data_IF_323607857658
#
_entry.id   IF_323607857658
#
_cell.length_a   1.000
_cell.length_b   1.000
_cell.length_c   1.000
_cell.angle_alpha   90.00
_cell.angle_beta   90.00
_cell.angle_gamma   90.00
#
_symmetry.space_group_name_H-M   'P 1'
#
loop_
_entity.id
_entity.type
_entity.pdbx_description
1 polymer ?
#
# COMPACT_ATOMS: atom_id res chain seq x y z
N UNK A 1 6.64 10.94 -2.14
CA UNK A 1 7.53 9.53 -1.92
C UNK A 1 8.25 9.38 -2.98
N UNK A 2 7.70 9.11 -4.45
CA UNK A 2 8.82 9.05 -5.40
C UNK A 2 10.28 10.10 -5.58
N UNK A 3 9.74 11.03 -5.42
CA UNK A 3 10.84 12.62 -5.88
C UNK A 3 11.54 12.55 -5.09
N UNK A 4 11.05 12.10 -3.65
CA UNK A 4 11.68 12.35 -2.16
C UNK A 4 12.79 11.34 -2.14
N UNK A 5 12.64 10.34 -3.15
CA UNK A 5 13.59 8.75 -2.72
C UNK A 5 14.36 9.34 -4.16
N UNK A 6 14.32 9.96 -4.92
CA UNK A 6 14.98 10.34 -6.24
C UNK A 6 15.97 11.69 -5.86
N UNK A 7 15.59 12.36 -4.94
CA UNK A 7 16.37 13.73 -4.33
C UNK A 7 17.13 13.25 -3.33
N UNK A 8 17.01 12.37 -2.13
CA UNK A 8 17.69 11.99 -1.06
C UNK A 8 18.92 10.66 -1.68
N UNK A 9 18.59 10.08 -2.61
CA UNK A 9 19.41 8.92 -2.99
C UNK A 9 20.20 9.07 -4.15
N UNK A 10 19.38 10.06 -4.91
CA UNK A 10 20.15 10.63 -6.07
C UNK A 10 19.47 8.87 -7.59
N UNK A 11 18.36 8.65 -6.96
CA UNK A 11 18.05 7.57 -7.65
C UNK A 11 16.96 8.10 -9.11
N UNK A 12 16.85 7.09 -9.91
CA UNK A 12 15.81 7.16 -11.09
C UNK A 12 14.74 5.85 -10.43
N UNK A 13 13.44 6.60 -9.81
CA UNK A 13 12.37 6.04 -9.76
C UNK A 13 12.03 5.52 -10.99
N UNK A 14 11.82 4.12 -11.30
CA UNK A 14 11.79 2.96 -12.21
C UNK A 14 10.22 3.27 -12.39
N UNK A 15 9.62 3.19 -11.27
CA UNK A 15 8.08 3.24 -11.42
C UNK A 15 7.25 4.91 -11.18
N UNK A 16 7.53 4.99 -12.60
CA UNK A 16 7.38 6.14 -13.12
C UNK A 16 5.98 5.82 -14.22
N UNK A 17 4.96 6.56 -13.99
CA UNK A 17 3.28 6.28 -14.23
C UNK A 17 3.66 6.24 -15.93
N UNK A 18 4.39 5.28 -16.65
CA UNK A 18 3.99 4.70 -17.61
C UNK A 18 2.75 4.04 -18.07
N UNK A 19 1.58 4.32 -18.92
CA UNK A 19 0.57 3.76 -19.16
C UNK A 19 0.68 2.37 -20.12
N UNK A 20 -0.19 1.39 -19.57
CA UNK A 20 -0.35 0.03 -20.57
C UNK A 20 0.34 -0.90 -20.62
N UNK A 21 1.42 -1.14 -19.78
CA UNK A 21 2.40 -2.08 -19.98
C UNK A 21 2.09 -3.41 -19.16
N UNK A 22 2.54 -4.59 -19.71
CA UNK A 22 1.80 -5.66 -18.88
C UNK A 22 2.72 -5.86 -17.91
N UNK A 23 4.06 -4.82 -17.44
CA UNK A 23 5.24 -4.81 -16.24
C UNK A 23 4.87 -3.40 -15.77
N UNK A 24 3.72 -2.75 -16.11
CA UNK A 24 3.05 -1.48 -15.22
C UNK A 24 2.92 -2.44 -13.41
N UNK A 25 3.18 -1.49 -12.62
CA UNK A 25 3.69 -2.07 -10.81
C UNK A 25 2.48 -1.11 -10.47
N UNK A 26 1.26 -2.22 -10.57
CA UNK A 26 -0.44 -1.53 -9.92
C UNK A 26 -0.35 -1.94 -8.22
N UNK A 27 -0.88 -0.61 -7.37
CA UNK A 27 -0.66 -0.91 -6.15
C UNK A 27 -1.00 -1.79 -5.48
N UNK A 28 -1.59 -2.73 -6.39
CA UNK A 28 -2.54 -3.82 -5.56
C UNK A 28 -2.13 -5.24 -5.98
N UNK A 29 -1.41 -5.00 -7.14
CA UNK A 29 -1.10 -6.29 -8.13
C UNK A 29 -0.40 -7.66 -6.81
N UNK A 30 -0.89 -9.00 -7.52
CA UNK A 30 -0.42 -10.04 -6.34
C UNK A 30 0.87 -10.50 -7.65
N UNK A 31 2.45 -10.54 -6.73
CA UNK A 31 3.66 -10.68 -7.60
C UNK A 31 3.71 -12.59 -7.18
N UNK A 32 2.92 -13.14 -9.02
CA UNK A 32 3.16 -14.38 -9.03
C UNK A 32 4.83 -14.72 -9.32
N UNK A 33 5.71 -13.95 -9.72
CA UNK A 33 7.11 -14.31 -10.28
C UNK A 33 7.31 -12.79 -9.91
N UNK A 34 9.46 -12.96 -10.08
CA UNK A 34 9.89 -12.04 -10.04
C UNK A 34 10.28 -11.09 -10.79
N UNK A 35 9.74 -9.92 -11.28
CA UNK A 35 10.07 -8.75 -11.69
C UNK A 35 11.31 -8.42 -12.45
N UNK A 36 10.86 -8.80 -13.45
CA UNK A 36 12.02 -8.15 -14.26
C UNK A 36 13.40 -7.00 -13.87
N UNK A 37 12.64 -5.80 -13.65
CA UNK A 37 13.58 -4.85 -13.46
C UNK A 37 14.75 -5.37 -11.84
N UNK A 38 14.34 -6.22 -11.49
CA UNK A 38 14.85 -6.30 -9.97
C UNK A 38 16.38 -7.13 -10.34
N UNK A 39 16.62 -7.61 -11.85
CA UNK A 39 17.96 -7.87 -12.35
C UNK A 39 19.08 -6.91 -12.58
N UNK A 40 18.41 -5.52 -12.37
CA UNK A 40 19.63 -4.86 -12.70
C UNK A 40 20.12 -3.95 -11.61
N UNK A 41 20.47 -4.05 -10.53
CA UNK A 41 21.44 -3.51 -9.17
C UNK A 41 19.75 -2.63 -9.13
N UNK A 42 18.67 -3.23 -8.99
CA UNK A 42 17.41 -2.07 -8.60
C UNK A 42 16.68 -2.42 -7.29
N UNK A 43 16.67 -1.27 -6.39
CA UNK A 43 15.61 -2.00 -5.00
C UNK A 43 14.47 -1.71 -5.14
N UNK A 44 13.39 -3.13 -4.94
CA UNK A 44 11.88 -2.51 -4.93
C UNK A 44 11.98 -2.43 -3.48
N UNK A 45 11.32 -1.16 -3.19
CA UNK A 45 10.89 -0.52 -2.11
C UNK A 45 8.88 -0.96 -2.10
N UNK A 46 8.70 -1.45 -1.47
CA UNK A 46 6.85 -2.50 -1.41
C UNK A 46 6.49 -1.46 -0.05
N UNK A 47 5.54 -0.93 -0.83
CA UNK A 47 4.86 -0.13 0.31
C UNK A 47 3.41 -1.12 0.43
N UNK A 48 3.33 -1.03 2.03
CA UNK A 48 2.05 -1.67 2.54
C UNK A 48 1.28 -0.66 3.17
N UNK A 49 0.00 -0.76 3.01
CA UNK A 49 -1.08 0.22 4.21
C UNK A 49 -2.05 -0.87 5.20
N UNK A 50 -2.00 0.11 6.19
CA UNK A 50 -2.91 -0.74 7.21
C UNK A 50 -4.30 -0.74 6.13
N UNK A 51 -4.67 -2.21 6.73
CA UNK A 51 -6.05 -2.62 5.95
C UNK A 51 -7.41 -1.90 6.22
N UNK A 52 -7.35 -1.59 6.89
CA UNK A 52 -8.69 -0.83 7.21
C UNK A 52 -8.22 0.70 6.27
N UNK A 53 -7.32 1.25 6.48
CA UNK A 53 -7.39 2.75 5.45
C UNK A 53 -7.04 1.96 4.00
N UNK A 54 -6.54 1.35 3.80
CA UNK A 54 -6.42 0.56 2.80
C UNK A 54 -8.08 0.47 2.00
N UNK A 55 -8.53 -0.56 2.29
CA UNK A 55 -10.00 -0.32 2.29
C UNK A 55 -10.66 0.86 2.14
N UNK A 56 -10.95 1.72 3.01
CA UNK A 56 -11.35 2.99 2.92
C UNK A 56 -10.70 3.87 1.63
N UNK A 57 -9.47 3.47 1.18
CA UNK A 57 -8.86 4.38 0.14
C UNK A 57 -9.42 3.79 -1.29
N UNK A 58 -9.41 2.53 -1.53
CA UNK A 58 -9.74 1.80 -2.37
C UNK A 58 -11.51 2.29 -2.53
N UNK A 59 -12.52 2.21 -1.49
CA UNK A 59 -13.39 2.75 -1.72
C UNK A 59 -14.05 3.76 -2.59
N UNK A 60 -12.58 4.67 -2.55
CA UNK A 60 -12.91 6.06 -3.00
C UNK A 60 -12.56 5.99 -4.23
N UNK A 61 -11.76 5.01 -4.93
CA UNK A 61 -11.44 4.63 -6.41
C UNK A 61 -11.49 3.42 -6.73
N UNK A 62 -12.47 3.03 -7.54
CA UNK A 62 -13.12 1.52 -7.67
C UNK A 62 -12.99 1.65 -9.10
N UNK A 63 -12.02 2.24 -9.46
CA UNK A 63 -11.24 2.27 -10.95
C UNK A 63 -10.09 1.20 -11.03
N UNK A 64 -9.76 0.89 -9.78
CA UNK A 64 -8.81 0.18 -9.57
C UNK A 64 -8.91 -1.35 -9.08
N UNK A 65 -9.95 -1.32 -8.26
CA UNK A 65 -10.53 -2.93 -7.95
C UNK A 65 -12.43 -2.77 -8.48
N UNK A 66 -12.87 -4.34 -8.85
CA UNK A 66 -13.74 -4.09 -9.76
C UNK A 66 -14.80 -5.34 -8.26
N UNK A 67 -15.55 -5.02 -7.74
CA UNK A 67 -16.54 -5.29 -7.12
C UNK A 67 -17.72 -6.25 -8.35
N UNK A 68 -17.63 -7.17 -7.85
CA UNK A 68 -18.35 -8.14 -9.27
C UNK A 68 -19.28 -9.39 -8.02
N UNK A 69 -20.66 -9.77 -8.39
CA UNK A 69 -21.27 -10.69 -8.07
C UNK A 69 -21.10 -11.73 -8.92
N UNK A 70 -21.38 -12.74 -8.61
CA UNK A 70 -21.27 -13.91 -9.33
C UNK A 70 -22.82 -14.42 -9.67
N UNK A 71 -23.74 -14.44 -10.92
CA UNK A 71 -24.71 -14.79 -11.68
C UNK A 71 -25.25 -16.56 -10.99
N UNK A 72 -26.39 -16.69 -11.20
CA UNK A 72 -27.02 -18.16 -11.11
C UNK A 72 -26.31 -18.94 -11.83
N UNK A 73 -25.61 -18.33 -13.35
CA UNK A 73 -24.70 -18.86 -14.04
C UNK A 73 -23.36 -18.90 -13.70
N UNK A 74 -23.33 -18.85 -12.73
CA UNK A 74 -21.33 -18.67 -12.55
C UNK A 74 -20.62 -17.23 -13.10
N UNK A 75 -21.54 -16.52 -14.19
CA UNK A 75 -20.96 -15.59 -14.70
C UNK A 75 -20.74 -14.75 -13.96
N UNK A 76 -19.58 -13.89 -13.89
CA UNK A 76 -19.15 -12.48 -12.80
C UNK A 76 -20.03 -11.45 -13.78
N UNK A 77 -20.34 -10.19 -12.71
CA UNK A 77 -21.11 -9.05 -12.91
C UNK A 77 -20.97 -8.14 -12.26
N UNK A 78 -20.61 -6.70 -12.88
CA UNK A 78 -20.13 -5.94 -11.89
C UNK A 78 -21.32 -5.42 -11.11
N UNK A 79 -21.25 -4.93 -10.04
CA UNK A 79 -21.91 -4.04 -8.90
C UNK A 79 -22.08 -3.01 -9.49
N UNK A 80 -23.61 -2.82 -9.30
CA UNK A 80 -24.46 -1.64 -9.47
C UNK A 80 -24.13 -0.44 -8.22
N UNK A 81 -23.75 -0.97 -7.18
CA UNK A 81 -23.46 0.08 -6.20
C UNK A 81 -21.44 0.16 -6.11
N UNK A 82 -21.19 1.11 -5.70
CA UNK A 82 -19.87 1.54 -5.80
C UNK A 82 -20.00 2.04 -3.97
N UNK A 83 -20.29 1.10 -3.34
CA UNK A 83 -20.16 1.53 -1.36
C UNK A 83 -18.74 0.74 -0.85
N UNK A 84 -18.52 1.09 -0.13
CA UNK A 84 -17.60 0.31 0.80
C UNK A 84 -17.58 -1.22 1.06
N UNK A 85 -19.24 -1.45 1.01
CA UNK A 85 -19.63 -2.59 1.65
C UNK A 85 -19.76 -4.05 0.15
N UNK A 86 -19.23 -3.29 -0.91
CA UNK A 86 -19.38 -3.90 -2.30
C UNK A 86 -17.88 -4.62 -2.09
N UNK A 87 -16.98 -4.16 -1.35
CA UNK A 87 -15.35 -4.24 -0.90
C UNK A 87 -15.46 -5.90 -0.31
N UNK A 88 -16.46 -6.23 0.45
CA UNK A 88 -16.46 -7.08 1.10
C UNK A 88 -17.42 -8.57 0.47
N UNK A 89 -18.07 -8.37 -0.77
CA UNK A 89 -18.48 -9.34 -1.48
C UNK A 89 -16.91 -9.55 -2.22
N UNK A 90 -17.72 -10.57 -3.73
CA UNK A 90 -16.07 -11.09 -4.53
C UNK A 90 -15.48 -9.20 -5.37
N UNK A 91 -14.08 -9.33 -5.26
CA UNK A 91 -13.38 -8.39 -6.05
C UNK A 91 -12.73 -8.81 -7.22
N UNK A 92 -12.80 -8.59 -8.57
CA UNK A 92 -11.63 -8.90 -9.53
C UNK A 92 -10.48 -7.95 -9.56
N UNK A 93 -9.33 -8.11 -10.05
CA UNK A 93 -8.16 -7.65 -9.78
C UNK A 93 -7.33 -8.39 -10.66
N UNK A 94 -7.02 -7.85 -11.83
CA UNK A 94 -5.55 -8.30 -12.69
C UNK A 94 -6.09 -9.75 -13.39
N UNK A 95 -7.59 -9.93 -14.18
CA UNK A 95 -8.40 -10.98 -14.16
C UNK A 95 -8.67 -12.23 -13.17
N UNK A 96 -8.11 -11.64 -11.67
CA UNK A 96 -8.28 -12.38 -10.76
C UNK A 96 -9.44 -12.17 -9.82
N UNK A 97 -10.44 -13.32 -9.47
CA UNK A 97 -11.31 -13.10 -8.43
C UNK A 97 -10.68 -13.36 -7.21
N UNK A 98 -11.19 -12.58 -6.15
CA UNK A 98 -10.49 -12.95 -4.87
C UNK A 98 -12.05 -12.61 -4.03
N UNK A 99 -12.44 -13.58 -2.94
CA UNK A 99 -13.49 -13.63 -2.34
C UNK A 99 -13.70 -12.28 -1.14
N UNK A 100 -13.07 -11.44 -1.39
CA UNK A 100 -13.54 -9.87 -1.21
C UNK A 100 -11.72 -9.07 -1.14
N UNK A 101 -11.79 -7.60 -1.04
CA UNK A 101 -10.59 -6.58 -0.55
C UNK A 101 -9.62 -7.26 0.47
N UNK A 102 -10.37 -7.57 1.49
CA UNK A 102 -8.90 -8.12 2.69
C UNK A 102 -8.39 -9.51 1.98
N UNK A 103 -9.04 -10.37 1.36
CA UNK A 103 -8.53 -11.55 0.34
C UNK A 103 -7.07 -11.21 -0.53
N UNK A 104 -7.69 -10.25 -1.38
CA UNK A 104 -6.56 -9.50 -2.03
C UNK A 104 -6.00 -8.86 -1.35
N UNK A 105 -5.89 -8.14 -0.40
CA UNK A 105 -4.84 -6.95 0.44
C UNK A 105 -3.92 -8.36 0.89
N UNK A 106 -4.06 -9.27 1.52
CA UNK A 106 -3.58 -10.30 2.33
C UNK A 106 -2.66 -11.20 1.17
N UNK A 107 -3.11 -11.50 0.04
CA UNK A 107 -2.73 -12.22 -1.40
C UNK A 107 -1.40 -11.34 -1.93
N UNK A 108 -1.96 -10.01 -2.20
CA UNK A 108 -0.83 -8.53 -2.38
C UNK A 108 0.45 -8.47 -1.39
N UNK A 109 0.39 -8.06 0.08
CA UNK A 109 1.08 -8.04 0.65
C UNK A 109 2.19 -9.32 1.00
N UNK A 110 1.06 -10.97 1.20
CA UNK A 110 2.27 -11.98 0.80
C UNK A 110 3.07 -11.96 0.43
N UNK A 111 3.06 -11.53 -1.32
CA UNK A 111 3.73 -11.41 -2.04
C UNK A 111 5.04 -10.88 -2.07
N UNK A 112 4.85 -9.71 -1.33
CA UNK A 112 6.18 -8.70 -1.38
C UNK A 112 6.89 -9.81 -0.25
N UNK A 113 6.89 -10.96 0.56
CA UNK A 113 7.49 -11.47 1.84
C UNK A 113 7.73 -12.95 0.87
N UNK A 114 7.26 -13.28 -0.09
CA UNK A 114 7.80 -14.19 -1.09
C UNK A 114 9.44 -14.21 -1.66
N UNK A 115 10.37 -14.46 -1.05
CA UNK A 115 11.66 -14.48 -1.52
C UNK A 115 12.04 -14.99 -2.94
N UNK A 116 10.97 -16.01 -3.18
CA UNK A 116 11.47 -16.01 -5.14
C UNK A 116 10.49 -15.00 -5.60
N UNK A 117 9.78 -14.22 -5.22
CA UNK A 117 9.55 -12.74 -5.96
C UNK A 117 10.37 -11.94 -6.00
N UNK A 118 10.17 -11.67 -4.50
CA UNK A 118 11.43 -10.15 -3.92
C UNK A 118 12.31 -10.63 -2.93
N UNK A 119 13.38 -11.20 -3.30
CA UNK A 119 14.51 -11.62 -2.46
C UNK A 119 14.74 -10.51 -1.34
N UNK A 120 15.08 -10.62 0.05
CA UNK A 120 15.58 -9.78 0.84
C UNK A 120 16.72 -8.90 0.39
N UNK A 121 17.23 -9.43 -0.86
CA UNK A 121 19.00 -8.87 -1.27
C UNK A 121 18.47 -7.92 -1.93
N UNK A 122 16.88 -7.10 -2.46
CA UNK A 122 16.68 -6.57 -3.50
C UNK A 122 15.21 -5.73 -3.28
N UNK A 123 14.86 -5.82 -2.19
CA UNK A 123 13.54 -5.34 -1.82
C UNK A 123 13.43 -5.36 -0.36
N UNK A 124 13.03 -4.25 0.06
CA UNK A 124 11.91 -3.59 1.22
C UNK A 124 10.92 -3.19 1.40
N UNK A 125 9.97 -3.68 2.44
CA UNK A 125 8.92 -3.72 3.11
C UNK A 125 8.55 -2.47 3.58
N UNK A 126 7.94 -1.43 3.20
CA UNK A 126 7.73 -0.32 4.20
C UNK A 126 6.38 0.07 4.19
N UNK A 127 6.42 0.66 5.64
CA UNK A 127 4.66 0.94 5.80
C UNK A 127 4.28 2.18 5.60
N UNK A 128 3.01 2.55 4.66
CA UNK A 128 3.24 3.82 4.42
C UNK A 128 3.04 4.77 5.59
N UNK A 129 2.22 4.49 6.65
CA UNK A 129 2.45 4.81 8.00
C UNK A 129 3.54 5.20 8.75
N UNK A 130 4.40 4.53 8.57
CA UNK A 130 6.29 5.08 8.85
C UNK A 130 6.26 6.09 7.98
N UNK A 131 6.45 5.64 6.52
CA UNK A 131 6.62 6.82 5.43
C UNK A 131 6.27 8.07 5.95
N UNK A 132 4.60 8.31 5.80
CA UNK A 132 3.80 9.40 6.73
C UNK A 132 4.14 10.12 7.61
N UNK A 133 4.93 9.40 8.99
CA UNK A 133 4.98 10.12 10.04
C UNK A 133 6.18 9.98 10.62
N UNK A 134 7.28 8.91 10.16
CA UNK A 134 8.54 8.78 10.33
C UNK A 134 9.80 8.70 9.40
N UNK A 135 9.17 9.21 8.27
CA UNK A 135 10.48 9.83 6.89
C UNK A 135 11.48 9.88 7.50
N UNK A 136 12.04 10.42 7.86
CA UNK A 136 13.50 10.60 8.35
C UNK A 136 14.13 9.14 8.83
N UNK A 137 13.53 8.54 9.70
CA UNK A 137 13.88 6.95 10.35
C UNK A 137 13.95 6.03 9.54
N UNK A 138 12.58 6.27 8.54
CA UNK A 138 12.68 5.40 7.37
C UNK A 138 13.81 5.57 6.21
N UNK A 139 14.31 6.93 5.62
CA UNK A 139 14.97 7.17 4.89
C UNK A 139 16.51 6.84 5.10
N UNK A 140 16.46 6.54 6.88
CA UNK A 140 17.87 6.23 7.32
C UNK A 140 18.07 4.84 7.08
N UNK A 141 17.30 4.34 7.66
CA UNK A 141 16.82 2.40 7.25
C UNK A 141 17.58 2.29 5.95
N UNK A 142 16.41 2.80 4.77
CA UNK A 142 16.65 2.86 3.61
C UNK A 142 18.12 2.83 2.73
N UNK A 143 18.75 3.63 3.43
CA UNK A 143 20.24 4.18 3.23
C UNK A 143 21.56 3.19 3.83
N UNK A 144 21.05 2.64 5.19
CA UNK A 144 21.52 1.74 5.67
C UNK A 144 21.41 0.59 5.10
N UNK A 145 20.27 -0.09 4.72
CA UNK A 145 20.05 -1.07 4.19
C UNK A 145 20.65 -1.52 2.86
N UNK A 146 21.12 -0.70 2.09
CA UNK A 146 21.19 -0.54 0.43
C UNK A 146 23.00 -0.39 0.55
N UNK A 147 23.59 -0.07 1.44
CA UNK A 147 25.17 0.18 1.68
C UNK A 147 25.42 0.98 0.55
N UNK A 148 23.68 2.06 0.71
CA UNK A 148 24.33 3.43 -0.52
C UNK A 148 24.64 4.82 0.38
N UNK A 149 25.72 5.17 -0.30
CA UNK A 149 26.19 6.46 0.05
C UNK A 149 25.75 7.43 -0.37
N UNK A 150 24.22 7.86 -0.44
CA UNK A 150 24.05 9.59 -1.26
C UNK A 150 24.92 10.24 -1.41
N UNK A 151 25.01 10.66 -2.64
CA UNK A 151 25.99 11.56 -3.27
C UNK A 151 26.17 12.45 -2.38
N UNK A 152 27.00 13.98 -2.54
CA UNK A 152 27.36 14.65 -1.54
C UNK A 152 26.29 15.92 -2.29
N UNK A 153 25.69 15.81 -2.64
CA UNK A 153 24.40 16.66 -3.80
C UNK A 153 23.33 16.55 -2.94
N UNK A 154 22.53 15.31 -2.25
CA UNK A 154 21.43 15.00 -2.08
C UNK A 154 21.08 15.87 -1.39
N UNK A 155 19.56 16.26 -0.99
CA UNK A 155 19.30 17.42 -0.21
C UNK A 155 18.85 16.58 1.35
N UNK A 156 19.16 17.44 1.88
CA UNK A 156 19.35 17.44 3.61
C UNK A 156 17.61 17.15 4.32
N UNK A 157 16.67 17.91 3.78
CA UNK A 157 15.29 17.74 3.93
C UNK A 157 14.34 17.49 2.85
N UNK A 158 13.43 16.37 3.05
CA UNK A 158 12.36 16.41 2.34
C UNK A 158 11.72 18.08 2.69
N UNK A 159 11.18 17.98 1.05
CA UNK A 159 10.33 19.21 1.25
C UNK A 159 9.01 18.92 2.13
N UNK A 160 8.26 19.91 2.73
CA UNK A 160 7.22 19.95 3.16
C UNK A 160 6.37 19.24 2.23
N UNK A 161 5.84 18.31 2.25
CA UNK A 161 4.61 17.78 1.26
C UNK A 161 3.94 18.66 0.88
N UNK A 162 4.26 18.84 -0.36
CA UNK A 162 3.94 19.88 -1.42
C UNK A 162 1.79 19.41 -1.53
N UNK A 163 0.79 20.59 -0.82
CA UNK A 163 -0.29 20.51 -1.07
C UNK A 163 -0.58 19.26 -2.95
N UNK A 164 -1.08 18.42 -2.90
CA UNK A 164 -1.17 17.54 -4.34
C UNK A 164 -2.12 19.27 -4.68
N UNK A 165 -1.33 19.84 -5.72
CA UNK A 165 -2.43 20.82 -6.66
C UNK A 165 -3.55 20.57 -7.47
N UNK A 166 -4.12 19.75 -6.80
CA UNK A 166 -5.29 18.62 -7.61
C UNK A 166 -6.64 18.62 -6.34
N UNK A 167 -7.31 19.86 -6.48
CA UNK A 167 -8.83 19.68 -5.57
C UNK A 167 -8.25 19.70 -3.92
N UNK A 168 -8.92 21.43 -3.41
CA UNK A 168 -8.73 22.25 -2.73
C UNK A 168 -8.63 20.97 -1.40
N UNK A 169 -8.34 20.64 -0.05
CA UNK A 169 -7.94 19.62 1.22
C UNK A 169 -6.63 18.94 1.38
N UNK A 170 -5.70 19.30 0.92
CA UNK A 170 -4.93 18.20 1.34
C UNK A 170 -4.02 18.40 2.77
N UNK A 171 -4.10 17.56 3.57
CA UNK A 171 -3.70 17.69 4.95
C UNK A 171 -2.21 17.49 5.01
N UNK A 172 -1.87 18.62 5.98
CA UNK A 172 -0.67 18.66 6.44
C UNK A 172 -0.39 17.46 7.40
N UNK A 173 1.06 17.45 7.90
CA UNK A 173 1.79 16.16 8.18
C UNK A 173 1.22 15.48 9.42
N UNK A 174 0.88 16.85 10.54
CA UNK A 174 0.56 17.02 12.00
C UNK A 174 -1.09 16.45 11.28
N UNK A 175 -1.85 17.49 10.33
CA UNK A 175 -3.43 16.77 10.25
C UNK A 175 -3.61 15.29 9.71
N UNK A 176 -2.94 15.02 9.00
CA UNK A 176 -2.56 13.30 8.36
C UNK A 176 -2.33 12.83 9.79
N UNK A 177 -1.68 12.91 10.74
CA UNK A 177 -1.15 12.24 11.95
C UNK A 177 -2.20 12.30 13.03
N UNK A 178 -2.76 13.12 12.93
CA UNK A 178 -4.24 13.10 13.99
C UNK A 178 -5.24 12.36 13.44
N UNK A 179 -5.69 12.68 11.99
CA UNK A 179 -6.50 11.97 11.44
C UNK A 179 -6.46 9.99 11.63
N UNK A 180 -5.18 9.96 11.35
CA UNK A 180 -4.72 8.49 11.38
C UNK A 180 -4.68 7.94 13.03
N UNK A 181 -4.11 8.49 14.07
CA UNK A 181 -4.20 8.61 15.04
C UNK A 181 -5.60 8.46 15.93
N UNK A 182 -6.40 8.83 15.13
CA UNK A 182 -7.81 8.98 15.73
C UNK A 182 -8.32 7.16 15.55
N UNK A 183 -8.74 6.12 16.44
CA UNK A 183 -9.08 4.81 15.88
C UNK A 183 -10.57 5.23 15.32
N UNK A 184 -11.58 5.90 15.42
CA UNK A 184 -13.04 6.27 15.07
C UNK A 184 -12.57 6.67 13.59
N UNK A 185 -11.26 6.64 13.04
CA UNK A 185 -10.93 7.19 11.72
C UNK A 185 -10.67 5.97 11.18
N UNK A 186 -10.00 5.28 11.64
CA UNK A 186 -10.24 3.84 11.37
C UNK A 186 -11.13 2.64 10.78
N UNK A 187 -12.06 2.95 11.69
CA UNK A 187 -13.57 2.30 11.97
C UNK A 187 -14.71 2.99 10.93
N UNK A 188 -13.98 4.02 10.45
CA UNK A 188 -15.26 5.01 9.71
C UNK A 188 -15.53 3.90 8.42
N UNK A 189 -17.09 4.02 8.19
CA UNK A 189 -17.90 3.58 7.48
C UNK A 189 -18.02 2.09 7.13
N UNK A 190 -17.05 1.16 8.17
CA UNK A 190 -17.60 0.01 8.39
C UNK A 190 -18.41 -0.17 9.14
N UNK A 191 -19.61 -1.96 9.08
CA UNK A 191 -20.22 -2.71 9.88
C UNK A 191 -19.44 -3.05 10.79
N UNK A 192 -20.12 -3.72 12.14
CA UNK A 192 -19.32 -4.96 13.01
C UNK A 192 -18.70 -5.99 12.52
N UNK A 193 -19.64 -6.62 11.32
CA UNK A 193 -19.42 -7.65 10.39
C UNK A 193 -18.08 -7.47 9.50
N UNK A 194 -17.99 -6.24 8.70
CA UNK A 194 -16.46 -5.98 7.79
C UNK A 194 -15.64 -5.99 8.98
N UNK A 195 -15.64 -4.97 10.19
CA UNK A 195 -14.20 -5.08 11.29
C UNK A 195 -13.80 -6.16 11.46
N UNK A 196 -15.00 -7.38 11.86
CA UNK A 196 -14.77 -8.56 12.15
C UNK A 196 -13.90 -9.61 11.10
N UNK A 197 -14.33 -8.93 9.99
CA UNK A 197 -14.02 -9.60 8.77
C UNK A 197 -12.23 -9.30 8.32
N UNK A 198 -12.33 -7.73 8.66
CA UNK A 198 -11.02 -7.27 8.03
C UNK A 198 -10.03 -8.23 9.62
N UNK A 199 -10.57 -8.31 10.60
CA UNK A 199 -9.58 -8.94 11.66
C UNK A 199 -9.30 -10.26 11.22
N UNK A 200 -10.33 -11.10 11.24
CA UNK A 200 -9.68 -12.45 10.91
C UNK A 200 -9.80 -12.98 9.39
N UNK A 201 -9.86 -11.88 8.64
CA UNK A 201 -9.48 -12.45 7.01
C UNK A 201 -8.17 -11.64 6.52
N UNK A 202 -7.09 -11.22 7.62
CA UNK A 202 -5.98 -10.32 7.40
C UNK A 202 -5.35 -11.48 8.02
N UNK A 203 -4.15 -11.99 7.44
CA UNK A 203 -3.18 -13.22 8.18
C UNK A 203 -2.54 -12.81 9.30
N UNK A 204 -2.81 -13.47 10.16
CA UNK A 204 -2.38 -12.76 11.34
C UNK A 204 -0.62 -12.50 11.72
N UNK A 205 0.03 -13.72 10.52
CA UNK A 205 1.58 -13.41 10.63
C UNK A 205 1.89 -12.42 10.11
N UNK A 206 1.20 -12.07 8.87
CA UNK A 206 1.59 -10.51 8.33
C UNK A 206 1.40 -9.36 9.24
N UNK A 207 -0.06 -9.25 9.88
CA UNK A 207 -0.18 -8.77 10.40
C UNK A 207 0.58 -8.17 11.80
N UNK A 208 1.07 -9.52 12.30
CA UNK A 208 2.65 -9.40 13.13
C UNK A 208 3.63 -8.76 12.91
N UNK A 209 4.35 -8.96 11.54
CA UNK A 209 5.26 -8.63 11.10
C UNK A 209 5.06 -6.81 10.67
N UNK A 210 4.14 -6.60 10.36
CA UNK A 210 4.01 -5.38 10.15
C UNK A 210 3.80 -4.30 10.95
N UNK A 211 3.46 -4.96 12.46
CA UNK A 211 2.73 -4.27 13.77
C UNK A 211 1.55 -3.53 12.99
N UNK A 212 0.14 -4.11 12.55
CA UNK A 212 -1.18 -3.78 12.30
C UNK A 212 -1.77 -4.94 13.33
N UNK A 213 -2.92 -4.59 14.13
CA UNK A 213 -3.37 -5.48 14.95
C UNK A 213 -4.03 -5.02 16.00
N UNK A 214 -4.28 -5.19 17.24
CA UNK A 214 -4.46 -4.42 18.41
C UNK A 214 -3.71 -3.02 18.67
N UNK A 215 -3.61 -1.76 18.70
CA UNK A 215 -3.15 -0.50 19.02
C UNK A 215 -2.23 -0.21 17.71
N UNK A 216 -2.17 -0.96 16.32
CA UNK A 216 -1.48 -0.15 15.67
C UNK A 216 -1.34 0.66 15.22
N UNK A 217 -2.55 2.00 15.28
CA UNK A 217 -2.44 3.04 15.31
C UNK A 217 -1.54 4.03 16.88
N UNK A 218 -1.28 3.38 17.96
CA UNK A 218 -0.66 4.23 18.72
C UNK A 218 1.08 3.95 18.60
N UNK A 219 1.29 3.05 17.26
CA UNK A 219 2.84 2.80 17.05
C UNK A 219 2.93 3.88 15.87
N UNK A 220 2.24 4.57 15.63
CA UNK A 220 2.63 5.73 14.44
C UNK A 220 2.77 7.10 15.03
N UNK A 221 2.49 7.44 16.17
CA UNK A 221 3.48 8.50 17.09
C UNK A 221 4.14 8.41 17.57
N UNK A 222 4.95 7.49 17.82
CA UNK A 222 5.90 7.26 18.89
C UNK A 222 7.59 7.39 18.13
#
# INVERSE_FOLDING_TARGET
MALELQKRFGVAVANRLVTNSRDALWKHRVHAARPRFLDGGTLAVLMVKEPHFWIQSTARNFYELHPVVRDERGGLQDTTSRELADLFDCVEHDKTVYPDAVALWTAAVRSYFDDEVFPASAAVVVRAEDFLFRFDAVMDELAATWAFAPPESAGAEPPEPREKATKSGARSRSQALAYYADPANRDRGFSGAQLGRVSEGADPALAAILGYGEGAVAGWAA
#
